data_IF_282084571385
#
_entry.id   IF_282084571385
#
_cell.length_a   1.000
_cell.length_b   1.000
_cell.length_c   1.000
_cell.angle_alpha   90.00
_cell.angle_beta   90.00
_cell.angle_gamma   90.00
#
_symmetry.space_group_name_H-M   'P 1'
#
loop_
_entity.id
_entity.type
_entity.pdbx_description
1 polymer ?
#
# COMPACT_ATOMS: atom_id res chain seq x y z
N UNK A 1 -10.80 15.86 26.68
CA UNK A 1 -11.01 15.69 25.77
C UNK A 1 -9.66 16.14 24.50
N UNK A 2 -8.91 15.43 24.16
CA UNK A 2 -7.49 16.56 23.52
C UNK A 2 -8.25 17.45 22.13
N UNK A 3 -7.21 17.58 21.95
CA UNK A 3 -7.47 18.79 20.37
C UNK A 3 -6.59 17.89 19.84
N UNK A 4 -7.20 17.26 18.95
CA UNK A 4 -6.08 16.38 18.11
C UNK A 4 -6.47 16.90 16.08
N UNK A 5 -4.71 17.29 15.77
CA UNK A 5 -4.63 17.80 14.66
C UNK A 5 -3.66 16.57 14.04
N UNK A 6 -4.74 16.22 12.78
CA UNK A 6 -3.93 15.25 11.81
C UNK A 6 -3.61 15.46 10.99
N UNK A 7 -1.88 15.67 10.15
CA UNK A 7 -1.46 16.13 8.76
C UNK A 7 -1.77 15.16 8.06
N UNK A 8 -2.60 15.50 6.87
CA UNK A 8 -2.24 14.70 6.03
C UNK A 8 -3.12 13.89 5.42
N UNK A 9 -4.59 14.06 4.62
CA UNK A 9 -5.46 13.39 4.37
C UNK A 9 -6.07 12.03 3.44
N UNK A 10 -4.42 11.26 3.63
CA UNK A 10 -4.57 10.13 2.78
C UNK A 10 -4.93 9.27 3.97
N UNK A 11 -5.32 7.89 3.40
CA UNK A 11 -5.61 6.41 3.63
C UNK A 11 -5.68 6.52 5.36
N UNK A 12 -4.27 6.44 5.62
CA UNK A 12 -3.81 6.25 7.15
C UNK A 12 -4.39 7.21 7.86
N UNK A 13 -4.63 8.70 7.07
CA UNK A 13 -4.58 9.96 8.16
C UNK A 13 -5.98 9.98 8.15
N UNK A 14 -7.08 9.95 7.23
CA UNK A 14 -8.83 9.94 7.43
C UNK A 14 -9.03 8.56 8.11
N UNK A 15 -8.36 7.36 7.99
CA UNK A 15 -8.44 6.56 9.08
C UNK A 15 -8.49 6.35 10.69
N UNK A 16 -7.47 7.47 11.07
CA UNK A 16 -6.91 7.66 12.34
C UNK A 16 -7.66 9.19 12.63
N UNK A 17 -8.53 10.13 11.42
CA UNK A 17 -9.56 11.04 12.31
C UNK A 17 -10.52 10.59 12.71
N UNK A 18 -11.03 9.81 11.77
CA UNK A 18 -12.30 9.10 12.09
C UNK A 18 -12.22 8.50 13.15
N UNK A 19 -11.47 7.64 13.77
CA UNK A 19 -11.30 6.37 14.72
C UNK A 19 -11.11 7.72 15.94
N UNK A 20 -10.24 8.83 16.03
CA UNK A 20 -10.03 9.48 17.36
C UNK A 20 -11.50 9.91 17.28
N UNK A 21 -11.82 10.80 16.48
CA UNK A 21 -13.27 11.38 16.63
C UNK A 21 -14.22 10.58 17.10
N UNK A 22 -14.91 9.37 16.79
CA UNK A 22 -15.60 8.13 17.33
C UNK A 22 -14.62 7.96 18.72
N UNK A 23 -13.59 7.90 19.33
CA UNK A 23 -13.21 8.32 20.49
C UNK A 23 -13.33 9.39 21.33
N UNK A 24 -14.33 10.14 20.77
CA UNK A 24 -14.45 11.82 21.12
C UNK A 24 -13.72 12.60 21.57
N UNK A 25 -12.21 12.57 20.79
CA UNK A 25 -11.48 13.60 20.82
C UNK A 25 -11.80 14.88 19.60
N UNK A 26 -11.64 16.32 20.13
CA UNK A 26 -11.79 17.00 19.06
C UNK A 26 -10.64 16.92 17.88
N UNK A 27 -11.21 16.91 16.58
CA UNK A 27 -9.94 15.95 15.60
C UNK A 27 -10.34 17.37 14.61
N UNK A 28 -9.11 17.62 13.84
CA UNK A 28 -9.11 18.80 13.14
C UNK A 28 -7.70 18.09 11.78
N UNK A 29 -8.43 17.54 10.36
CA UNK A 29 -7.89 17.04 9.34
C UNK A 29 -7.01 18.33 8.27
N UNK A 30 -5.74 18.08 8.34
CA UNK A 30 -5.31 19.57 7.28
C UNK A 30 -4.96 18.92 6.39
N UNK A 31 -5.49 19.29 5.04
CA UNK A 31 -5.29 18.16 3.83
C UNK A 31 -4.33 19.08 2.47
N UNK A 32 -3.30 19.11 2.05
CA UNK A 32 -2.99 20.15 1.22
C UNK A 32 -3.48 20.06 0.24
N UNK A 33 -3.89 19.31 -0.60
CA UNK A 33 -5.12 18.67 -1.78
C UNK A 33 -6.60 19.45 -1.81
N UNK A 34 -7.40 19.26 -2.92
CA UNK A 34 -8.66 19.77 -2.71
C UNK A 34 -9.47 18.67 -2.11
N UNK A 35 -9.19 17.52 -1.91
CA UNK A 35 -9.77 16.17 -1.55
C UNK A 35 -9.14 15.44 -0.88
N UNK A 36 -9.58 14.46 0.38
CA UNK A 36 -8.73 13.16 0.86
C UNK A 36 -8.42 12.27 -0.06
N UNK A 37 -7.95 11.15 0.18
CA UNK A 37 -7.80 10.14 0.21
C UNK A 37 -6.04 9.94 -0.65
N UNK A 38 -5.55 10.92 -1.33
CA UNK A 38 -3.73 11.10 -1.27
C UNK A 38 -3.86 9.86 -2.44
N UNK A 39 -3.00 9.15 -2.05
CA UNK A 39 -2.54 8.44 -3.35
C UNK A 39 -4.29 7.20 -3.56
N UNK A 40 -4.89 6.80 -3.16
CA UNK A 40 -6.03 6.11 -2.91
C UNK A 40 -7.16 6.97 -3.47
N UNK A 41 -7.88 7.32 -4.74
CA UNK A 41 -8.41 8.11 -5.18
C UNK A 41 -8.45 8.01 -6.92
N UNK A 42 -9.11 8.64 -7.70
CA UNK A 42 -9.31 8.41 -8.93
C UNK A 42 -9.10 9.02 -9.74
N UNK A 43 -8.37 9.11 -11.31
CA UNK A 43 -8.31 10.00 -12.24
C UNK A 43 -9.76 9.59 -13.06
N UNK A 44 -9.79 11.06 -13.90
CA UNK A 44 -11.00 10.57 -14.76
C UNK A 44 -10.63 11.80 -16.09
N UNK A 45 -11.11 11.39 -17.32
CA UNK A 45 -10.72 11.71 -18.45
C UNK A 45 -11.69 11.42 -19.40
N UNK A 46 -12.68 12.39 -19.97
CA UNK A 46 -12.80 11.83 -21.15
C UNK A 46 -14.05 10.71 -21.46
N UNK A 47 -14.21 10.13 -20.02
CA UNK A 47 -15.66 9.39 -19.63
C UNK A 47 -14.96 7.99 -19.21
N UNK A 48 -13.20 8.10 -19.13
CA UNK A 48 -13.02 7.31 -18.63
C UNK A 48 -12.10 7.52 -17.39
N UNK A 49 -12.16 6.19 -16.20
CA UNK A 49 -11.86 6.22 -14.83
C UNK A 49 -10.84 5.72 -15.06
N UNK A 50 -9.91 5.76 -13.69
CA UNK A 50 -9.10 4.91 -13.19
C UNK A 50 -8.58 4.94 -11.74
N UNK A 51 -8.55 3.64 -11.06
CA UNK A 51 -7.71 3.93 -9.76
C UNK A 51 -6.04 4.17 -9.74
N UNK A 52 -6.12 5.46 -9.24
CA UNK A 52 -4.83 5.78 -8.70
C UNK A 52 -3.82 5.01 -7.63
N UNK A 53 -4.90 3.89 -7.05
CA UNK A 53 -4.01 3.54 -5.90
C UNK A 53 -3.85 2.22 -6.10
N UNK A 54 -4.35 1.12 -5.20
CA UNK A 54 -4.17 -0.35 -5.46
C UNK A 54 -5.60 -0.96 -6.16
N UNK A 55 -5.05 -1.81 -7.17
CA UNK A 55 -6.31 -2.39 -7.45
C UNK A 55 -6.75 -3.56 -6.52
N UNK A 56 -6.15 -4.45 -5.79
CA UNK A 56 -6.46 -5.08 -4.63
C UNK A 56 -5.88 -4.87 -3.53
N UNK A 57 -6.72 -5.57 -2.74
CA UNK A 57 -6.35 -5.59 -1.25
C UNK A 57 -6.32 -7.19 -0.28
N UNK A 58 -5.03 -7.41 0.17
CA UNK A 58 -5.12 -8.72 1.18
C UNK A 58 -5.44 -7.93 2.51
N UNK A 59 -6.07 -8.85 3.51
CA UNK A 59 -6.79 -8.62 5.22
C UNK A 59 -7.93 -8.04 4.81
N UNK A 60 -8.87 -8.09 4.13
CA UNK A 60 -10.22 -7.45 4.26
C UNK A 60 -10.63 -7.14 5.37
N UNK A 61 -10.57 -7.42 6.45
CA UNK A 61 -10.81 -7.67 8.28
C UNK A 61 -10.20 -6.62 8.27
N UNK A 62 -9.27 -5.83 8.01
CA UNK A 62 -8.63 -4.37 8.45
C UNK A 62 -8.99 -3.49 7.81
N UNK A 63 -9.89 -3.53 6.78
CA UNK A 63 -10.44 -2.67 5.96
C UNK A 63 -12.17 -2.85 6.85
N UNK A 64 -12.70 -4.07 6.91
CA UNK A 64 -13.62 -3.72 7.76
C UNK A 64 -13.52 -3.15 9.39
N UNK A 65 -12.58 -3.61 10.10
CA UNK A 65 -12.44 -3.30 11.22
C UNK A 65 -11.88 -1.78 10.78
N UNK A 66 -11.49 -1.03 10.20
CA UNK A 66 -11.59 0.56 9.89
C UNK A 66 -12.73 1.07 10.17
N UNK A 67 -13.82 0.39 9.10
CA UNK A 67 -15.21 1.16 9.48
C UNK A 67 -16.47 0.77 10.81
N UNK A 68 -15.87 -0.20 11.31
CA UNK A 68 -16.74 -0.79 12.47
C UNK A 68 -16.43 -0.18 13.36
N UNK A 69 -14.84 0.60 13.57
CA UNK A 69 -14.49 1.20 14.73
C UNK A 69 -14.29 2.23 14.17
N UNK A 70 -15.05 3.19 13.50
CA UNK A 70 -15.00 4.86 12.65
C UNK A 70 -16.64 4.79 12.86
N UNK A 71 -17.58 3.96 12.71
CA UNK A 71 -18.83 3.95 12.89
C UNK A 71 -19.63 2.86 12.48
N UNK A 72 -20.12 2.88 11.39
CA UNK A 72 -20.95 1.73 10.52
C UNK A 72 -20.39 0.31 9.99
N UNK A 73 -20.41 -0.75 10.11
CA UNK A 73 -19.74 -1.78 8.89
C UNK A 73 -19.85 -1.25 7.55
N UNK A 74 -18.52 -2.32 7.12
CA UNK A 74 -18.10 -1.81 5.90
C UNK A 74 -19.08 -2.10 4.38
N UNK A 75 -19.66 -3.13 5.11
CA UNK A 75 -20.73 -3.90 3.92
C UNK A 75 -22.01 -3.12 3.77
N UNK A 76 -22.76 -1.93 4.19
CA UNK A 76 -23.06 -0.88 4.06
C UNK A 76 -22.61 0.46 3.36
N UNK A 77 -21.40 0.41 3.02
CA UNK A 77 -20.89 1.50 2.59
C UNK A 77 -20.47 1.12 1.01
N UNK A 78 -19.75 -0.35 1.31
CA UNK A 78 -18.38 -0.58 0.25
C UNK A 78 -19.32 -1.85 -0.28
N UNK A 79 -19.13 -2.74 -0.95
CA UNK A 79 -18.95 -3.86 -1.36
C UNK A 79 -17.34 -4.46 -1.32
N UNK A 80 -16.96 -5.44 -0.68
CA UNK A 80 -15.61 -6.36 -1.14
C UNK A 80 -15.69 -7.08 -2.61
N UNK A 81 -15.04 -7.49 -3.18
CA UNK A 81 -15.21 -8.39 -4.05
C UNK A 81 -13.94 -9.16 -4.04
N UNK A 82 -14.16 -10.12 -4.25
CA UNK A 82 -12.97 -10.99 -4.43
C UNK A 82 -12.33 -11.46 -5.64
N UNK A 83 -10.71 -11.39 -6.00
CA UNK A 83 -10.25 -11.07 -7.20
C UNK A 83 -10.05 -12.42 -7.39
N UNK A 84 -10.57 -13.11 -8.48
CA UNK A 84 -9.84 -14.16 -9.64
C UNK A 84 -9.96 -14.43 -10.52
N UNK A 85 -8.46 -15.03 -11.18
CA UNK A 85 -7.72 -15.24 -10.24
C UNK A 85 -6.50 -13.61 -10.19
N UNK A 86 -6.01 -14.21 -8.74
CA UNK A 86 -5.23 -13.02 -7.76
C UNK A 86 -4.02 -11.97 -8.70
N UNK A 87 -3.24 -12.79 -9.54
CA UNK A 87 -2.75 -12.72 -10.76
C UNK A 87 -2.47 -13.55 -12.10
N UNK A 88 -2.68 -13.14 -12.97
CA UNK A 88 -1.95 -13.92 -14.22
C UNK A 88 -0.30 -13.55 -14.21
N UNK A 89 0.57 -14.15 -14.05
CA UNK A 89 1.45 -14.32 -14.28
C UNK A 89 2.67 -14.95 -16.04
N UNK A 90 3.13 -13.38 -16.63
CA UNK A 90 3.41 -14.34 -18.04
C UNK A 90 4.98 -14.39 -17.59
N UNK A 91 5.39 -15.35 -18.03
CA UNK A 91 7.08 -15.26 -18.05
C UNK A 91 7.33 -14.79 -19.52
N UNK A 92 8.75 -15.05 -19.29
CA UNK A 92 9.94 -14.63 -20.32
C UNK A 92 10.12 -15.75 -21.18
N UNK A 93 9.94 -17.04 -21.37
CA UNK A 93 9.77 -18.23 -22.00
C UNK A 93 8.05 -18.82 -22.35
N UNK A 94 7.54 -17.92 -22.01
CA UNK A 94 6.05 -17.94 -23.01
C UNK A 94 5.26 -18.94 -21.82
N UNK A 95 5.68 -19.10 -20.53
CA UNK A 95 4.74 -19.59 -19.43
C UNK A 95 3.56 -18.45 -19.31
N UNK A 96 2.57 -19.36 -19.10
CA UNK A 96 1.28 -18.30 -18.74
C UNK A 96 0.79 -18.72 -16.83
N UNK A 97 0.65 -18.57 -16.00
CA UNK A 97 0.60 -18.96 -14.47
C UNK A 97 -0.84 -17.86 -14.01
N UNK A 98 -1.87 -18.33 -13.95
CA UNK A 98 -3.59 -17.84 -13.48
C UNK A 98 -3.08 -17.59 -11.82
N UNK A 99 -2.58 -17.05 -11.33
CA UNK A 99 -2.22 -17.84 -10.04
C UNK A 99 -3.40 -17.28 -8.98
N UNK A 100 -4.32 -18.18 -8.19
CA UNK A 100 -5.09 -17.92 -7.46
C UNK A 100 -5.45 -17.55 -6.28
N UNK A 101 -5.72 -16.82 -5.53
CA UNK A 101 -6.12 -16.30 -4.54
C UNK A 101 -6.82 -16.97 -3.16
N UNK A 102 -6.50 -16.71 -1.86
CA UNK A 102 -7.30 -17.28 -1.00
C UNK A 102 -7.39 -19.03 -0.95
N UNK A 103 -6.90 -19.32 -1.17
CA UNK A 103 -6.75 -20.91 -1.58
C UNK A 103 -5.47 -21.78 -1.42
N UNK A 104 -5.05 -22.75 -0.74
CA UNK A 104 -3.50 -23.12 -1.01
C UNK A 104 -3.85 -24.40 -1.95
N UNK A 105 -5.45 -24.93 -1.97
CA UNK A 105 -5.21 -26.13 -3.02
C UNK A 105 -4.98 -25.50 -4.24
N UNK A 106 -6.11 -24.59 -4.52
CA UNK A 106 -6.19 -23.75 -5.97
C UNK A 106 -5.02 -23.30 -6.79
N UNK A 107 -3.96 -22.92 -5.73
CA UNK A 107 -2.65 -22.49 -6.35
C UNK A 107 -2.04 -23.98 -6.52
N UNK A 108 -1.93 -24.77 -5.49
CA UNK A 108 -1.23 -26.31 -5.83
C UNK A 108 -1.85 -26.49 -7.31
N UNK A 109 -2.59 -27.13 -7.77
CA UNK A 109 -3.35 -27.01 -9.15
C UNK A 109 -3.09 -26.00 -9.97
N UNK A 110 -2.83 -24.62 -9.82
CA UNK A 110 -2.84 -24.01 -11.19
C UNK A 110 -1.04 -23.68 -11.49
N UNK A 111 -0.25 -24.05 -10.58
CA UNK A 111 1.10 -24.25 -10.01
C UNK A 111 1.23 -25.22 -11.06
N UNK A 112 0.79 -26.84 -10.63
CA UNK A 112 1.05 -28.10 -11.19
C UNK A 112 1.02 -27.76 -12.72
N UNK A 113 -0.45 -27.00 -13.17
CA UNK A 113 -0.85 -27.15 -14.29
C UNK A 113 -0.05 -26.36 -15.13
N UNK A 114 0.56 -25.63 -15.06
CA UNK A 114 2.14 -24.57 -15.08
C UNK A 114 3.48 -25.03 -15.32
N UNK A 115 3.45 -25.30 -14.03
CA UNK A 115 4.91 -25.75 -14.02
C UNK A 115 5.14 -27.37 -13.55
N UNK A 116 4.44 -28.24 -13.52
CA UNK A 116 4.55 -29.22 -12.69
C UNK A 116 4.28 -29.99 -11.29
N UNK A 117 4.40 -30.71 -11.19
CA UNK A 117 4.28 -31.25 -9.34
C UNK A 117 5.20 -30.65 -8.69
N UNK A 118 6.56 -30.64 -9.17
CA UNK A 118 7.30 -30.69 -8.32
C UNK A 118 7.79 -28.96 -7.70
N UNK A 119 6.97 -28.73 -9.19
CA UNK A 119 7.36 -26.44 -8.41
C UNK A 119 5.99 -26.38 -7.91
N UNK A 120 5.15 -27.14 -8.33
CA UNK A 120 3.90 -26.89 -7.11
C UNK A 120 4.10 -27.62 -5.68
N UNK A 121 4.71 -28.20 -5.38
CA UNK A 121 4.78 -28.80 -4.17
C UNK A 121 5.85 -27.93 -3.61
N UNK A 122 7.23 -27.43 -4.28
CA UNK A 122 8.08 -26.42 -4.07
C UNK A 122 7.29 -24.73 -3.60
N UNK A 123 6.39 -24.68 -4.64
CA UNK A 123 5.95 -23.17 -3.81
C UNK A 123 4.78 -23.38 -2.73
N UNK A 124 4.10 -24.43 -2.56
CA UNK A 124 3.14 -24.20 -1.20
C UNK A 124 4.03 -24.40 -0.33
N UNK A 125 4.73 -25.28 -0.15
CA UNK A 125 6.01 -25.33 0.61
C UNK A 125 6.55 -24.09 1.33
N UNK A 126 6.84 -23.42 0.29
CA UNK A 126 7.80 -21.99 0.63
C UNK A 126 6.88 -21.11 0.81
N UNK A 127 5.43 -21.14 0.51
CA UNK A 127 4.60 -20.26 1.09
C UNK A 127 3.84 -20.55 2.39
N UNK A 128 3.92 -21.71 2.91
CA UNK A 128 3.40 -22.40 4.03
C UNK A 128 4.29 -21.87 4.99
N UNK A 129 6.03 -22.02 4.58
CA UNK A 129 6.91 -22.12 5.93
C UNK A 129 7.00 -20.12 6.36
N UNK A 130 6.22 -19.08 5.80
CA UNK A 130 5.88 -18.03 6.23
C UNK A 130 4.94 -17.68 7.30
N UNK A 131 3.67 -19.26 8.01
CA UNK A 131 2.70 -19.01 8.66
C UNK A 131 3.10 -18.84 9.94
N UNK A 132 4.40 -19.28 10.68
CA UNK A 132 4.47 -18.57 11.63
C UNK A 132 5.27 -16.86 11.66
N UNK A 133 5.78 -17.14 11.00
CA UNK A 133 6.79 -15.58 10.69
C UNK A 133 5.54 -14.74 10.37
N UNK A 134 3.95 -15.29 9.96
CA UNK A 134 3.27 -13.76 9.84
C UNK A 134 2.33 -13.94 11.36
N UNK A 135 2.75 -15.13 11.87
CA UNK A 135 1.71 -14.68 13.08
C UNK A 135 2.44 -13.99 14.33
N UNK A 136 3.92 -14.25 14.16
CA UNK A 136 4.88 -13.46 15.49
C UNK A 136 4.88 -12.33 15.04
N UNK A 137 5.01 -11.65 13.48
CA UNK A 137 5.05 -10.07 13.26
C UNK A 137 3.62 -9.57 13.48
N UNK A 138 2.21 -10.32 12.76
CA UNK A 138 0.73 -9.86 13.43
C UNK A 138 0.91 -9.16 14.35
N UNK A 139 0.96 -10.17 15.52
CA UNK A 139 0.87 -9.36 16.85
C UNK A 139 1.59 -9.13 17.62
N UNK A 140 3.19 -8.86 17.21
CA UNK A 140 4.31 -8.07 17.52
C UNK A 140 4.61 -7.49 17.26
N UNK A 141 4.23 -6.49 16.13
CA UNK A 141 4.95 -5.95 14.89
C UNK A 141 3.89 -4.75 14.13
N UNK A 142 2.88 -5.77 13.81
CA UNK A 142 1.98 -5.01 13.04
C UNK A 142 1.35 -4.17 13.74
N UNK A 143 0.03 -5.04 14.77
CA UNK A 143 -0.82 -4.67 15.92
C UNK A 143 0.01 -3.98 16.97
N UNK A 144 1.12 -3.59 17.26
CA UNK A 144 1.33 -3.10 18.02
C UNK A 144 2.28 -1.75 18.06
N UNK A 145 2.13 -0.63 18.68
CA UNK A 145 3.31 0.08 18.86
C UNK A 145 4.81 -0.75 18.32
N UNK A 146 5.66 -0.09 17.45
CA UNK A 146 6.89 -0.57 17.32
C UNK A 146 7.63 0.27 18.46
N UNK A 147 8.40 -0.22 18.70
CA UNK A 147 9.71 0.23 19.54
C UNK A 147 10.74 -0.39 19.71
N UNK A 148 11.73 -0.07 18.70
CA UNK A 148 12.90 -1.27 18.80
C UNK A 148 13.64 -2.02 19.88
N UNK A 149 13.26 -1.28 21.19
CA UNK A 149 13.94 -1.57 22.51
C UNK A 149 13.08 -2.55 23.10
N UNK A 150 11.78 -2.62 22.69
CA UNK A 150 10.96 -3.53 23.75
C UNK A 150 10.51 -5.12 22.54
N UNK A 151 11.11 -5.27 21.94
CA UNK A 151 10.33 -6.39 20.90
C UNK A 151 10.56 -7.40 21.75
N UNK A 152 9.29 -8.41 21.91
CA UNK A 152 9.65 -9.81 22.18
C UNK A 152 10.49 -10.51 21.63
N UNK A 153 11.17 -11.51 22.11
CA UNK A 153 12.17 -12.54 21.95
C UNK A 153 12.43 -13.34 20.31
N UNK A 154 10.86 -13.50 20.23
CA UNK A 154 10.13 -14.19 18.57
C UNK A 154 10.29 -13.01 17.73
N UNK A 155 9.62 -11.65 17.73
CA UNK A 155 9.85 -10.62 16.93
C UNK A 155 11.29 -10.20 16.50
N UNK A 156 12.03 -10.30 17.83
CA UNK A 156 13.55 -9.75 17.55
C UNK A 156 14.28 -10.87 16.74
N UNK A 157 13.73 -12.50 16.45
CA UNK A 157 14.85 -13.41 16.17
C UNK A 157 13.95 -13.59 14.76
N UNK A 158 12.81 -12.72 13.93
CA UNK A 158 12.26 -12.49 12.58
C UNK A 158 13.01 -11.27 12.06
N UNK A 159 12.93 -9.89 12.59
CA UNK A 159 13.36 -8.84 12.07
C UNK A 159 14.88 -8.92 12.25
N UNK A 160 15.66 -9.35 13.34
CA UNK A 160 17.07 -9.67 13.01
C UNK A 160 17.63 -10.61 11.82
N UNK A 161 16.91 -11.33 11.22
CA UNK A 161 17.66 -12.50 10.25
C UNK A 161 18.21 -11.59 9.11
N UNK A 162 19.12 -12.12 8.87
CA UNK A 162 20.34 -11.22 7.99
C UNK A 162 19.97 -11.84 6.50
N UNK A 163 19.23 -13.38 6.66
CA UNK A 163 18.77 -13.43 4.95
C UNK A 163 17.68 -12.41 4.39
N UNK A 164 18.34 -12.04 3.09
CA UNK A 164 17.46 -11.53 2.23
C UNK A 164 16.00 -11.95 1.28
N UNK A 165 15.40 -11.80 0.90
CA UNK A 165 14.02 -12.55 0.02
C UNK A 165 14.84 -13.11 -1.34
N UNK A 166 15.94 -12.46 -1.95
CA UNK A 166 16.49 -12.87 -2.80
C UNK A 166 17.15 -13.95 -2.62
N UNK A 167 18.20 -14.07 -1.65
CA UNK A 167 18.41 -15.25 -1.16
C UNK A 167 17.74 -16.44 -0.65
N UNK A 168 16.63 -16.46 0.04
CA UNK A 168 15.44 -17.35 0.08
C UNK A 168 15.38 -18.15 -1.48
N UNK A 169 14.40 -16.74 -1.65
CA UNK A 169 14.09 -17.56 -3.50
C UNK A 169 15.11 -18.16 -4.07
N UNK A 170 16.36 -17.34 -4.40
CA UNK A 170 17.44 -18.53 -5.06
C UNK A 170 18.06 -19.83 -4.23
N UNK A 171 17.98 -19.82 -2.98
CA UNK A 171 18.23 -20.70 -1.98
C UNK A 171 16.90 -22.16 -2.62
N UNK A 172 15.79 -21.59 -2.25
CA UNK A 172 14.51 -22.66 -2.48
C UNK A 172 14.53 -22.92 -3.67
N UNK A 173 14.42 -22.23 -4.64
CA UNK A 173 14.07 -22.35 -6.30
C UNK A 173 15.04 -22.32 -7.28
N UNK A 174 16.24 -23.54 -6.89
CA UNK A 174 17.84 -23.11 -7.67
C UNK A 174 17.36 -23.49 -9.08
N UNK A 175 16.38 -24.34 -9.05
CA UNK A 175 16.68 -24.97 -10.81
C UNK A 175 15.42 -24.04 -11.67
N UNK A 176 14.52 -23.26 -10.82
CA UNK A 176 13.01 -22.68 -11.79
C UNK A 176 13.71 -21.42 -11.26
N UNK A 177 13.72 -20.72 -12.71
CA UNK A 177 13.73 -19.47 -12.67
C UNK A 177 12.30 -18.37 -12.95
N UNK A 178 11.23 -19.42 -12.58
CA UNK A 178 9.93 -18.92 -12.76
C UNK A 178 9.29 -18.33 -11.41
N UNK A 179 9.46 -19.87 -10.55
CA UNK A 179 9.17 -19.62 -8.96
C UNK A 179 10.14 -18.50 -8.40
N UNK A 180 11.37 -18.62 -8.72
CA UNK A 180 12.14 -17.15 -8.12
C UNK A 180 11.66 -15.84 -8.54
N UNK A 181 11.18 -15.52 -9.63
CA UNK A 181 10.13 -14.38 -10.26
C UNK A 181 9.09 -14.50 -9.23
N UNK A 182 8.65 -15.90 -9.40
CA UNK A 182 6.59 -15.61 -8.65
C UNK A 182 7.30 -14.69 -7.20
N UNK A 183 8.28 -15.81 -6.12
CA UNK A 183 8.27 -15.47 -4.67
C UNK A 183 9.33 -13.67 -5.00
N UNK A 184 9.43 -13.12 -4.94
CA UNK A 184 9.99 -11.54 -5.36
C UNK A 184 8.99 -10.85 -6.02
N UNK A 185 7.91 -11.10 -6.76
CA UNK A 185 6.73 -10.32 -7.19
C UNK A 185 6.56 -8.89 -6.56
N UNK A 186 5.72 -9.51 -5.02
CA UNK A 186 5.90 -8.12 -4.12
C UNK A 186 7.03 -7.12 -3.92
N UNK A 187 7.91 -7.73 -3.89
CA UNK A 187 9.10 -6.86 -3.76
C UNK A 187 9.41 -5.92 -5.22
N UNK A 188 9.51 -6.68 -6.21
CA UNK A 188 9.37 -5.69 -7.59
C UNK A 188 8.59 -5.00 -8.24
N UNK A 189 7.60 -5.06 -7.17
CA UNK A 189 6.25 -4.43 -7.86
C UNK A 189 6.18 -2.93 -6.82
N UNK A 190 6.65 -3.68 -5.60
CA UNK A 190 6.67 -2.47 -4.64
C UNK A 190 7.80 -0.95 -4.55
N UNK A 191 8.77 -1.58 -6.12
CA UNK A 191 9.74 -1.06 -6.27
C UNK A 191 11.27 -1.33 -5.36
N UNK A 192 11.62 -2.23 -4.70
CA UNK A 192 12.84 -2.58 -3.98
C UNK A 192 13.46 -3.89 -4.98
N UNK A 193 14.63 -3.45 -4.41
CA UNK A 193 15.18 -4.46 -4.93
C UNK A 193 15.73 -5.63 -3.87
N UNK A 194 15.28 -7.28 -4.37
CA UNK A 194 14.83 -8.08 -3.64
C UNK A 194 16.11 -8.41 -2.73
N UNK A 195 17.32 -7.79 -2.84
CA UNK A 195 18.64 -8.32 -2.43
C UNK A 195 18.74 -7.57 -1.40
N UNK A 196 18.20 -6.54 -1.24
CA UNK A 196 17.56 -5.43 0.53
C UNK A 196 17.12 -6.04 0.86
N UNK A 197 15.94 -6.29 0.46
CA UNK A 197 14.42 -6.94 1.33
C UNK A 197 14.91 -8.33 2.34
N UNK A 198 14.22 -7.52 3.47
CA UNK A 198 14.22 -8.90 4.29
C UNK A 198 13.61 -9.85 3.92
N UNK A 199 13.98 -11.34 4.22
CA UNK A 199 13.42 -12.59 3.99
C UNK A 199 12.08 -12.77 4.33
N UNK A 200 11.91 -11.85 5.43
CA UNK A 200 10.21 -12.80 6.16
C UNK A 200 9.66 -11.62 5.69
N UNK A 201 9.36 -10.98 4.55
CA UNK A 201 8.47 -9.79 3.73
C UNK A 201 8.04 -11.16 2.90
N UNK A 202 8.53 -12.22 2.42
CA UNK A 202 8.09 -13.17 1.72
C UNK A 202 6.44 -13.83 2.49
N UNK A 203 6.58 -13.47 3.77
CA UNK A 203 4.98 -13.27 4.54
C UNK A 203 3.79 -12.98 3.51
N UNK A 204 3.78 -12.07 2.66
CA UNK A 204 2.91 -11.33 1.75
C UNK A 204 2.40 -13.16 1.02
N UNK A 205 3.09 -13.58 0.26
CA UNK A 205 2.46 -14.18 -0.33
C UNK A 205 1.53 -15.78 0.44
N UNK A 206 2.27 -15.25 1.46
CA UNK A 206 1.45 -16.34 2.72
C UNK A 206 0.14 -15.64 2.88
N UNK A 207 0.00 -14.19 3.36
CA UNK A 207 -1.21 -13.51 3.40
C UNK A 207 -2.24 -13.59 2.73
N UNK A 208 -1.50 -13.26 0.87
CA UNK A 208 -2.42 -13.77 -0.34
C UNK A 208 -3.05 -15.00 -0.33
N UNK A 209 -2.39 -15.95 -0.69
CA UNK A 209 -2.58 -17.29 0.02
C UNK A 209 -3.89 -18.08 0.58
N UNK A 210 -3.48 -17.24 2.29
CA UNK A 210 -4.55 -17.74 2.84
C UNK A 210 -5.62 -16.78 3.22
N UNK A 211 -5.60 -15.47 2.92
CA UNK A 211 -6.67 -14.18 3.59
C UNK A 211 -7.37 -13.83 2.14
N UNK A 212 -6.97 -14.31 1.03
CA UNK A 212 -7.07 -14.02 -0.70
C UNK A 212 -7.08 -12.53 -0.69
N UNK A 213 -7.55 -11.97 -2.39
CA UNK A 213 -7.52 -10.59 -2.33
C UNK A 213 -8.92 -10.26 -2.96
N UNK A 214 -8.81 -9.03 -2.49
CA UNK A 214 -10.45 -8.19 -2.60
C UNK A 214 -10.58 -6.86 -3.17
N UNK A 215 -10.99 -6.82 -4.11
CA UNK A 215 -11.39 -5.54 -4.66
C UNK A 215 -12.50 -4.79 -4.08
N UNK A 216 -13.22 -3.66 -4.25
CA UNK A 216 -14.12 -2.98 -3.91
C UNK A 216 -14.70 -2.30 -5.55
N UNK A 217 -15.98 -2.86 -5.19
CA UNK A 217 -16.95 -2.20 -6.58
C UNK A 217 -16.97 -0.95 -6.78
N UNK A 218 -17.00 -1.13 -8.11
CA UNK A 218 -16.33 0.79 -8.19
C UNK A 218 -15.70 1.33 -8.27
N UNK A 219 -14.07 0.67 -7.78
CA UNK A 219 -12.71 1.12 -7.53
C UNK A 219 -12.44 0.99 -5.92
N UNK A 220 -11.10 1.43 -5.90
CA UNK A 220 -10.80 2.01 -4.56
C UNK A 220 -10.67 3.36 -4.52
N UNK A 221 -10.86 4.49 -5.48
CA UNK A 221 -11.28 5.26 -5.16
C UNK A 221 -12.52 5.78 -4.33
N UNK A 222 -13.45 4.63 -4.84
CA UNK A 222 -15.31 4.75 -3.97
C UNK A 222 -14.79 4.35 -1.89
N UNK A 223 -13.61 4.18 -2.25
CA UNK A 223 -12.66 3.83 -0.16
C UNK A 223 -12.34 5.25 0.13
N UNK A 224 -12.24 6.12 -0.66
CA UNK A 224 -11.96 7.47 -0.16
C UNK A 224 -12.78 8.66 -0.08
N UNK A 225 -13.72 8.22 -0.96
CA UNK A 225 -15.25 8.88 -0.94
C UNK A 225 -16.09 8.27 0.07
N UNK A 226 -15.73 6.93 0.93
CA UNK A 226 -16.49 6.84 1.94
C UNK A 226 -16.29 7.11 3.02
N UNK A 227 -14.42 7.07 3.19
CA UNK A 227 -13.69 7.60 4.26
C UNK A 227 -13.65 9.36 4.51
N UNK A 228 -14.13 10.14 3.25
CA UNK A 228 -14.50 11.63 2.91
C UNK A 228 -15.68 11.73 4.15
N UNK A 229 -17.19 10.81 3.83
CA UNK A 229 -18.43 10.66 4.14
C UNK A 229 -18.31 10.26 5.56
N UNK A 230 -17.52 9.61 6.24
CA UNK A 230 -17.39 8.67 7.52
C UNK A 230 -16.74 10.38 8.24
N UNK A 231 -15.79 11.46 7.85
CA UNK A 231 -15.27 12.15 8.37
C UNK A 231 -16.31 13.44 8.98
N UNK A 232 -17.07 12.99 8.05
CA UNK A 232 -18.50 14.57 7.50
C UNK A 232 -19.24 13.90 8.77
N UNK A 233 -19.68 12.88 9.13
CA UNK A 233 -20.59 11.73 10.15
C UNK A 233 -20.11 11.76 11.14
N UNK A 234 -18.66 11.92 11.42
CA UNK A 234 -17.94 12.34 13.05
C UNK A 234 -17.52 13.29 13.14
N UNK A 235 -17.96 14.29 12.72
CA UNK A 235 -17.59 15.97 12.94
C UNK A 235 -16.52 16.03 12.74
N UNK A 236 -15.35 15.53 12.02
CA UNK A 236 -14.26 15.74 11.80
C UNK A 236 -14.22 17.11 11.09
N UNK A 237 -13.43 18.39 11.62
CA UNK A 237 -12.93 19.40 10.80
C UNK A 237 -12.41 19.57 9.77
N UNK A 238 -12.53 19.24 8.43
CA UNK A 238 -11.41 19.03 7.60
C UNK A 238 -11.09 20.57 6.66
N UNK A 239 -10.09 20.82 6.72
CA UNK A 239 -9.48 21.71 6.01
C UNK A 239 -8.74 21.07 5.11
N UNK A 240 -9.00 21.56 3.74
CA UNK A 240 -8.35 21.30 2.42
C UNK A 240 -7.35 22.36 1.82
N UNK A 241 -6.85 22.00 1.19
CA UNK A 241 -5.85 23.37 0.20
C UNK A 241 -4.81 23.88 1.63
N UNK A 242 -4.89 23.34 2.84
CA UNK A 242 -4.46 23.46 3.94
C UNK A 242 -2.83 22.81 3.92
N UNK A 243 -1.66 23.37 3.53
CA UNK A 243 -0.42 22.72 3.95
C UNK A 243 0.13 22.69 5.42
N UNK A 244 0.48 21.85 5.94
CA UNK A 244 1.23 22.38 6.95
C UNK A 244 3.09 22.48 6.97
N UNK A 245 3.25 23.10 7.13
CA UNK A 245 4.68 23.43 6.90
C UNK A 245 5.71 22.38 8.36
N UNK A 246 5.48 22.79 9.94
CA UNK A 246 6.09 21.93 10.39
C UNK A 246 5.29 21.83 11.54
N UNK A 247 5.84 21.05 12.79
CA UNK A 247 5.24 20.81 14.09
C UNK A 247 5.92 22.06 15.08
N UNK A 248 5.20 22.98 15.77
CA UNK A 248 5.48 23.54 16.82
C UNK A 248 5.62 22.79 18.24
N UNK A 249 6.68 22.70 18.70
CA UNK A 249 7.59 21.86 19.44
C UNK A 249 7.86 22.53 20.53
N UNK A 250 7.26 22.66 21.99
CA UNK A 250 8.07 23.30 23.29
C UNK A 250 8.51 22.40 24.45
N UNK A 251 9.83 22.62 24.43
CA UNK A 251 10.29 21.80 25.78
C UNK A 251 10.10 20.34 25.54
N UNK A 252 10.08 19.97 24.38
CA UNK A 252 10.14 18.18 23.84
C UNK A 252 8.55 17.67 23.75
N UNK A 253 7.66 18.74 23.73
CA UNK A 253 6.19 18.23 23.67
C UNK A 253 5.46 19.21 22.29
N UNK A 254 4.58 18.54 21.55
CA UNK A 254 3.89 18.97 20.71
C UNK A 254 3.13 20.08 21.36
N UNK A 255 2.40 21.27 20.61
CA UNK A 255 1.59 22.52 21.04
C UNK A 255 1.21 23.06 19.79
N UNK A 256 1.16 22.23 18.43
CA UNK A 256 0.48 22.65 17.20
C UNK A 256 1.41 22.59 16.27
N UNK A 257 0.73 22.66 15.35
CA UNK A 257 1.51 22.88 13.62
C UNK A 257 1.16 24.58 13.37
N UNK A 258 1.99 24.43 12.19
CA UNK A 258 2.58 25.58 11.58
C UNK A 258 1.52 25.54 10.04
N UNK A 259 1.29 26.40 9.68
CA UNK A 259 0.59 26.09 8.70
C UNK A 259 0.68 27.92 7.71
N UNK A 260 0.61 28.04 6.07
CA UNK A 260 0.70 28.99 5.67
C UNK A 260 -0.36 30.60 6.53
N UNK A 261 -1.35 29.55 6.85
CA UNK A 261 -2.43 30.70 7.49
C UNK A 261 -2.05 31.58 9.17
N UNK A 262 -1.48 30.50 9.59
CA UNK A 262 -1.25 30.84 10.54
C UNK A 262 -0.26 29.13 11.98
N UNK A 263 -0.49 29.07 12.74
CA UNK A 263 -0.51 28.14 14.10
C UNK A 263 -1.91 27.31 14.34
N UNK A 264 -2.26 26.17 14.55
CA UNK A 264 -3.36 25.24 14.73
C UNK A 264 -2.39 25.17 15.75
N UNK A 265 -3.15 24.94 16.82
CA UNK A 265 -3.01 24.63 18.55
C UNK A 265 -3.84 23.08 18.52
N UNK A 266 -3.03 22.38 18.74
CA UNK A 266 -2.85 20.73 19.39
C UNK A 266 -2.18 20.05 20.67
N UNK A 267 -2.75 19.53 21.52
CA UNK A 267 -2.33 18.57 21.84
C UNK A 267 -1.37 17.62 21.93
N UNK A 268 -1.90 16.47 20.51
CA UNK A 268 -1.59 15.64 19.92
C UNK A 268 -1.45 15.95 18.33
N UNK A 269 -0.39 15.54 17.87
CA UNK A 269 -0.29 15.54 15.95
C UNK A 269 -0.65 14.32 15.65
N UNK A 270 -1.31 13.79 15.03
CA UNK A 270 -0.79 12.79 13.90
C UNK A 270 -0.51 12.99 12.66
N UNK A 271 0.82 12.93 12.72
CA UNK A 271 1.96 12.90 11.14
C UNK A 271 1.36 11.73 10.29
N UNK A 272 0.37 11.81 9.12
CA UNK A 272 0.39 10.87 8.09
C UNK A 272 1.02 11.00 6.32
N UNK A 273 1.47 12.03 6.46
CA UNK A 273 2.46 12.56 5.41
C UNK A 273 3.61 11.77 5.46
N UNK A 274 4.77 11.92 4.80
CA UNK A 274 6.34 12.01 4.25
C UNK A 274 6.36 12.67 6.07
N UNK A 275 7.32 12.01 6.77
CA UNK A 275 7.94 12.93 7.38
C UNK A 275 9.09 13.92 7.74
N UNK A 276 9.94 13.33 6.25
CA UNK A 276 10.82 14.14 5.61
C UNK A 276 10.55 15.77 5.33
N UNK A 277 9.29 15.68 4.87
CA UNK A 277 8.61 16.99 4.63
C UNK A 277 8.10 18.03 6.03
N UNK A 278 8.68 17.36 6.80
CA UNK A 278 8.04 18.20 8.29
C UNK A 278 9.53 18.52 9.03
N UNK A 279 10.22 19.31 8.89
CA UNK A 279 11.82 19.74 9.77
C UNK A 279 11.92 18.99 11.14
N UNK A 280 10.87 19.17 11.86
CA UNK A 280 11.03 18.94 13.01
C UNK A 280 11.47 17.05 13.27
N UNK A 281 10.31 16.39 12.10
CA UNK A 281 10.48 14.95 11.97
C UNK A 281 11.67 14.44 10.75
N UNK A 282 12.17 15.32 9.96
CA UNK A 282 13.47 14.87 9.29
C UNK A 282 14.25 14.48 9.37
N UNK A 283 14.99 14.63 10.33
CA UNK A 283 16.47 14.11 10.94
C UNK A 283 15.96 12.79 11.77
N UNK A 284 15.01 12.38 11.67
CA UNK A 284 14.99 11.55 12.73
C UNK A 284 14.43 10.28 11.43
N UNK A 285 14.63 10.39 10.65
CA UNK A 285 14.29 9.69 9.23
C UNK A 285 15.39 9.98 8.03
N UNK A 286 16.38 10.35 8.27
CA UNK A 286 17.48 11.19 7.45
C UNK A 286 18.32 9.64 6.84
N UNK A 287 17.95 8.29 7.28
CA UNK A 287 18.87 7.63 7.05
C UNK A 287 17.84 6.61 6.14
N UNK A 288 17.00 6.48 5.78
CA UNK A 288 15.87 6.72 4.68
C UNK A 288 15.81 7.11 3.51
N UNK A 289 15.34 5.82 2.92
CA UNK A 289 14.97 6.38 1.53
C UNK A 289 13.43 6.46 1.02
N UNK A 290 12.68 7.67 0.16
CA UNK A 290 10.96 6.25 -0.19
C UNK A 290 11.77 6.02 -1.48
N UNK A 291 10.60 4.91 -1.39
CA UNK A 291 10.33 3.56 -2.27
C UNK A 291 10.08 4.54 -4.12
N UNK A 292 10.88 4.00 -4.87
CA UNK A 292 10.04 5.01 -5.75
C UNK A 292 8.74 4.20 -6.32
N UNK A 293 7.64 5.19 -6.94
CA UNK A 293 6.50 4.50 -7.75
C UNK A 293 6.86 4.50 -8.84
N UNK A 294 5.64 3.31 -9.74
CA UNK A 294 6.64 3.48 -11.37
C UNK A 294 6.10 4.24 -11.81
N UNK A 295 6.37 4.00 -13.25
CA UNK A 295 5.98 4.79 -14.19
C UNK A 295 4.40 4.26 -14.46
N UNK A 296 3.84 4.93 -14.56
CA UNK A 296 2.35 4.92 -15.33
C UNK A 296 1.74 5.21 -16.52
N UNK A 297 0.98 4.49 -17.14
CA UNK A 297 0.34 4.57 -18.08
C UNK A 297 -0.83 4.34 -17.72
N UNK A 298 -2.23 5.27 -17.57
CA UNK A 298 -3.15 5.25 -17.98
C UNK A 298 -4.23 4.92 -19.45
N UNK A 299 -4.58 4.51 -19.84
CA UNK A 299 -5.51 4.30 -21.12
C UNK A 299 -6.78 3.90 -21.20
N UNK A 300 -7.50 4.61 -22.02
CA UNK A 300 -8.86 4.60 -22.71
C UNK A 300 -8.80 4.30 -23.78
N UNK A 301 -9.33 2.79 -23.64
CA UNK A 301 -9.64 1.96 -25.03
C UNK A 301 -10.93 1.25 -25.56
N UNK A 302 -10.95 1.42 -27.02
CA UNK A 302 -12.19 1.14 -27.38
C UNK A 302 -11.37 -0.12 -28.70
N UNK A 303 -13.05 -0.56 -29.36
CA UNK A 303 -12.89 -1.55 -30.66
C UNK A 303 -12.19 -2.60 -29.71
N UNK A 304 -11.73 -3.53 -30.77
CA UNK A 304 -11.30 -4.82 -29.87
C UNK A 304 -10.07 -4.88 -29.14
N UNK A 305 -10.66 -5.00 -28.03
CA UNK A 305 -9.37 -5.21 -26.61
C UNK A 305 -9.54 -6.30 -26.09
N UNK A 306 -8.00 -7.06 -25.83
CA UNK A 306 -7.79 -8.27 -25.53
C UNK A 306 -8.61 -8.26 -23.94
N UNK A 307 -9.50 -9.47 -23.39
CA UNK A 307 -10.14 -9.63 -22.09
C UNK A 307 -9.20 -10.35 -21.46
N UNK A 308 -8.77 -9.44 -20.14
CA UNK A 308 -7.26 -9.79 -19.47
C UNK A 308 -8.10 -9.74 -18.43
N UNK A 309 -7.20 -10.91 -17.22
CA UNK A 309 -7.78 -11.03 -15.70
C UNK A 309 -7.40 -9.35 -15.41
N UNK A 310 -7.96 -9.08 -13.93
CA UNK A 310 -7.73 -8.36 -13.20
C UNK A 310 -6.51 -7.50 -12.93
N UNK A 311 -5.32 -8.26 -13.28
CA UNK A 311 -3.96 -7.76 -12.95
C UNK A 311 -3.28 -8.71 -13.52
N UNK A 312 -2.31 -8.30 -14.77
CA UNK A 312 -1.42 -9.40 -15.05
C UNK A 312 -0.01 -8.53 -15.01
N UNK A 313 0.73 -9.87 -14.74
CA UNK A 313 2.19 -9.37 -14.45
C UNK A 313 3.30 -10.06 -15.56
N UNK A 314 3.83 -9.10 -16.12
CA UNK A 314 4.77 -9.93 -17.43
C UNK A 314 6.33 -9.47 -17.08
N UNK A 315 6.49 -10.74 -16.38
CA UNK A 315 8.01 -10.91 -16.01
C UNK A 315 9.03 -10.56 -17.09
N UNK A 316 9.95 -9.49 -16.39
CA UNK A 316 11.16 -9.21 -17.23
C UNK A 316 11.76 -8.02 -16.62
N UNK A 317 12.83 -7.33 -17.46
CA UNK A 317 13.42 -6.04 -17.33
C UNK A 317 13.38 -5.38 -18.81
N UNK A 318 12.13 -4.36 -18.79
CA UNK A 318 11.23 -3.89 -17.46
C UNK A 318 10.47 -5.17 -17.02
N UNK A 319 9.88 -4.93 -15.40
CA UNK A 319 8.73 -5.93 -15.07
C UNK A 319 7.43 -4.99 -15.75
N UNK A 320 6.41 -5.27 -16.12
CA UNK A 320 5.26 -4.75 -16.65
C UNK A 320 3.99 -5.32 -15.80
N UNK A 321 3.14 -4.64 -15.35
CA UNK A 321 2.01 -4.80 -14.84
C UNK A 321 0.84 -3.99 -15.69
N UNK A 322 -0.05 -4.80 -16.35
CA UNK A 322 -1.45 -4.76 -16.82
C UNK A 322 -2.39 -4.57 -15.42
N UNK A 323 -3.50 -3.68 -15.43
CA UNK A 323 -4.72 -3.41 -14.19
C UNK A 323 -6.14 -3.21 -15.17
N UNK A 324 -6.85 -3.99 -15.08
CA UNK A 324 -8.40 -3.85 -15.89
C UNK A 324 -9.43 -3.56 -15.40
N UNK A 325 -9.07 -2.57 -13.92
CA UNK A 325 -9.95 -2.50 -13.32
C UNK A 325 -10.67 -1.28 -13.30
N UNK A 326 -10.49 -0.21 -14.39
CA UNK A 326 -10.97 1.00 -14.19
C UNK A 326 -12.11 0.71 -15.02
N UNK A 327 -12.98 2.22 -15.40
CA UNK A 327 -13.99 1.79 -15.90
C UNK A 327 -14.29 2.61 -17.30
N UNK A 328 -15.24 2.77 -17.96
CA UNK A 328 -14.57 3.15 -19.31
C UNK A 328 -16.37 3.10 -19.89
N UNK A 329 -16.80 4.11 -20.96
CA UNK A 329 -17.58 4.16 -21.68
C UNK A 329 -18.15 3.14 -22.26
N UNK A 330 -19.41 2.34 -23.28
CA UNK A 330 -19.77 1.85 -23.28
C UNK A 330 -19.44 1.11 -24.55
N UNK A 331 -18.86 -0.07 -24.38
CA UNK A 331 -17.85 -1.07 -25.71
C UNK A 331 -15.98 -0.67 -25.91
N UNK A 332 -15.94 0.09 -24.42
CA UNK A 332 -14.39 1.29 -24.02
C UNK A 332 -14.35 0.13 -22.85
N UNK A 333 -12.68 0.00 -22.57
CA UNK A 333 -11.70 -0.20 -21.41
C UNK A 333 -10.94 0.45 -20.57
N UNK A 334 -10.72 0.50 -19.46
CA UNK A 334 -9.95 1.72 -18.80
C UNK A 334 -8.54 0.28 -18.12
N UNK A 335 -7.46 0.66 -18.75
CA UNK A 335 -6.10 0.29 -18.39
C UNK A 335 -5.01 0.95 -17.44
N UNK A 336 -4.83 0.38 -16.54
CA UNK A 336 -3.71 1.15 -15.98
C UNK A 336 -1.66 0.21 -16.29
N UNK A 337 -1.33 0.51 -17.08
CA UNK A 337 0.05 0.01 -17.29
C UNK A 337 1.00 0.52 -16.15
N UNK A 338 1.66 -0.45 -15.41
CA UNK A 338 2.66 -0.24 -14.73
C UNK A 338 4.25 -0.46 -15.18
N UNK A 339 5.22 0.27 -15.12
CA UNK A 339 6.60 -0.09 -15.92
C UNK A 339 7.32 -0.20 -14.39
N UNK A 340 8.13 -0.81 -14.15
CA UNK A 340 9.24 -1.17 -13.25
C UNK A 340 10.61 -1.82 -13.88
N UNK A 341 11.75 -1.08 -13.44
CA UNK A 341 12.68 -1.79 -13.93
C UNK A 341 13.28 -0.71 -15.10
N UNK A 342 14.09 -1.17 -16.16
CA UNK A 342 14.94 -0.68 -16.90
C UNK A 342 13.83 -0.13 -18.31
N UNK A 343 12.75 0.67 -17.76
CA UNK A 343 12.15 1.11 -19.13
C UNK A 343 12.64 2.44 -19.59
N UNK A 344 12.88 1.54 -21.05
CA UNK A 344 13.86 2.91 -21.77
C UNK A 344 12.79 3.43 -23.28
N UNK A 345 11.72 2.93 -23.35
CA UNK A 345 10.91 2.66 -23.97
C UNK A 345 9.44 3.61 -23.77
N UNK A 346 8.45 3.12 -24.77
CA UNK A 346 7.18 3.99 -24.23
C UNK A 346 6.52 2.30 -23.45
N UNK A 347 5.74 2.76 -22.64
CA UNK A 347 5.53 1.54 -22.22
C UNK A 347 3.93 0.85 -22.76
N UNK A 348 3.31 1.36 -23.36
CA UNK A 348 3.05 0.35 -24.49
C UNK A 348 3.48 -0.29 -25.79
N UNK A 349 4.92 0.39 -26.62
CA UNK A 349 5.60 -0.44 -27.36
C UNK A 349 6.16 -1.39 -26.29
N UNK A 350 6.58 -1.42 -24.96
CA UNK A 350 7.14 -2.52 -24.37
C UNK A 350 5.99 -3.58 -24.33
N UNK A 351 4.89 -3.09 -24.06
CA UNK A 351 3.73 -4.51 -23.72
C UNK A 351 3.74 -5.12 -24.91
N UNK A 352 3.58 -4.47 -26.43
CA UNK A 352 2.98 -4.55 -28.05
C UNK A 352 3.97 -6.07 -27.52
N UNK A 353 5.82 -5.44 -27.60
CA UNK A 353 6.76 -6.86 -27.51
C UNK A 353 6.98 -7.73 -26.59
N UNK A 354 5.59 -7.47 -25.61
CA UNK A 354 4.95 -9.04 -24.56
C UNK A 354 4.21 -9.73 -24.94
N UNK A 355 3.72 -9.67 -26.51
CA UNK A 355 2.16 -10.01 -26.96
C UNK A 355 1.09 -9.25 -26.39
N UNK A 356 0.95 -8.39 -25.95
CA UNK A 356 -0.51 -7.42 -25.70
C UNK A 356 -0.24 -5.46 -26.32
N UNK A 357 -0.65 -5.75 -27.47
CA UNK A 357 -0.88 -4.09 -28.26
C UNK A 357 -2.30 -3.86 -28.12
N UNK A 358 -2.07 -3.03 -27.83
CA UNK A 358 -3.48 -2.59 -27.81
C UNK A 358 -3.02 -0.62 -28.40
N UNK A 359 -2.34 -0.63 -29.04
CA UNK A 359 -1.79 0.73 -29.24
C UNK A 359 -2.92 1.49 -30.13
N UNK A 360 -3.41 0.51 -31.04
CA UNK A 360 -4.33 1.42 -32.38
C UNK A 360 -5.85 1.52 -31.54
N UNK A 361 -6.19 0.66 -30.24
CA UNK A 361 -7.07 0.86 -29.43
C UNK A 361 -7.47 2.26 -28.45
N UNK A 362 -6.23 2.97 -28.38
CA UNK A 362 -6.09 4.09 -27.07
C UNK A 362 -7.02 5.42 -27.83
N UNK A 363 -7.89 5.46 -27.14
CA UNK A 363 -8.74 6.82 -27.06
C UNK A 363 -7.91 7.63 -26.11
N UNK A 364 -7.74 7.71 -24.86
CA UNK A 364 -7.57 8.28 -24.07
C UNK A 364 -5.74 7.87 -23.28
N UNK A 365 -5.12 8.81 -23.32
CA UNK A 365 -3.87 8.36 -22.55
C UNK A 365 -3.47 9.08 -21.70
N UNK A 366 -2.78 9.14 -20.36
CA UNK A 366 -2.50 9.95 -19.59
C UNK A 366 -1.14 9.12 -18.69
N UNK A 367 -0.07 10.01 -18.89
CA UNK A 367 0.96 9.65 -18.47
C UNK A 367 1.56 9.85 -16.80
N UNK A 368 2.17 9.10 -16.42
CA UNK A 368 2.62 9.80 -14.93
C UNK A 368 4.17 9.07 -14.48
N UNK A 369 4.80 10.45 -14.69
CA UNK A 369 6.09 9.49 -14.14
C UNK A 369 6.44 9.75 -12.85
N UNK A 370 7.46 8.83 -12.28
CA UNK A 370 7.55 8.75 -10.57
C UNK A 370 7.57 10.09 -9.36
N UNK A 371 8.22 11.19 -10.75
CA UNK A 371 8.77 12.44 -9.70
C UNK A 371 7.33 12.67 -9.82
N UNK A 372 6.33 12.69 -11.04
CA UNK A 372 5.12 13.58 -10.81
C UNK A 372 3.97 13.08 -9.67
N UNK A 373 4.09 11.55 -9.71
CA UNK A 373 3.64 11.04 -8.32
C UNK A 373 3.53 11.35 -7.00
N UNK A 374 5.00 11.54 -6.93
CA UNK A 374 5.81 12.02 -5.58
C UNK A 374 5.30 13.42 -5.43
N UNK A 375 5.20 14.01 -6.04
CA UNK A 375 4.95 15.88 -6.09
C UNK A 375 3.46 15.70 -6.03
N UNK A 376 2.44 15.21 -7.16
CA UNK A 376 1.12 14.99 -6.41
C UNK A 376 0.87 14.49 -5.07
N UNK A 377 1.33 13.75 -4.53
CA UNK A 377 1.22 13.07 -3.33
C UNK A 377 1.95 13.84 -2.04
N UNK A 378 2.81 14.41 -2.49
CA UNK A 378 4.12 15.23 -1.18
C UNK A 378 4.42 13.47 -0.13
N UNK A 379 4.69 12.95 -1.48
CA UNK A 379 5.70 11.86 -0.87
C UNK A 379 5.30 10.13 -1.59
N UNK A 380 5.96 9.23 -1.33
CA UNK A 380 6.01 8.13 -2.15
C UNK A 380 5.13 7.45 -1.28
N UNK A 381 4.36 6.53 -1.86
CA UNK A 381 2.95 5.91 -1.43
C UNK A 381 3.26 4.49 -1.12
N UNK A 382 4.91 4.18 -1.56
CA UNK A 382 5.11 3.19 -1.87
C UNK A 382 5.82 2.99 -0.33
N UNK A 383 6.03 4.01 0.88
CA UNK A 383 6.59 4.39 1.76
C UNK A 383 8.44 4.50 1.95
N UNK A 384 9.08 3.57 2.43
CA UNK A 384 10.63 3.11 3.26
C UNK A 384 11.06 2.17 2.26
N UNK A 385 11.79 3.03 1.19
CA UNK A 385 12.84 1.93 0.28
C UNK A 385 13.74 0.86 1.33
N UNK A 386 13.40 -0.31 1.10
CA UNK A 386 14.69 -1.49 1.99
C UNK A 386 15.50 -1.17 1.64
N UNK A 387 16.81 -0.93 2.47
CA UNK A 387 17.92 -0.98 2.22
C UNK A 387 18.75 -2.09 3.39
N UNK A 388 18.37 -2.76 3.08
CA UNK A 388 18.99 -4.33 3.76
C UNK A 388 17.58 -4.30 5.58
N UNK A 389 17.77 -5.17 6.12
CA UNK A 389 17.22 -5.20 7.53
C UNK A 389 17.36 -4.12 8.13
N UNK A 390 18.36 -3.48 8.57
CA UNK A 390 18.01 -2.32 9.25
C UNK A 390 17.24 -1.17 9.56
N UNK A 391 16.48 -1.17 8.29
CA UNK A 391 15.40 -0.31 7.52
C UNK A 391 14.73 -0.53 8.38
N UNK A 392 14.29 -1.40 9.19
CA UNK A 392 13.03 -1.47 10.20
C UNK A 392 13.37 -0.59 11.31
N UNK A 393 14.45 -0.15 12.18
CA UNK A 393 15.30 0.51 12.84
C UNK A 393 15.30 1.93 12.43
N UNK A 394 15.51 2.08 11.08
CA UNK A 394 15.55 3.59 10.57
C UNK A 394 14.64 4.30 10.48
N UNK A 395 13.28 3.14 10.44
CA UNK A 395 11.80 4.17 10.09
C UNK A 395 11.26 4.83 11.24
N UNK A 396 10.52 5.65 10.68
CA UNK A 396 9.79 6.50 11.69
C UNK A 396 8.24 5.29 12.68
N UNK A 397 8.47 5.18 14.08
CA UNK A 397 7.60 4.56 14.38
C UNK A 397 6.52 5.18 14.87
N UNK A 398 5.27 4.35 14.96
CA UNK A 398 4.20 4.79 15.37
C UNK A 398 3.91 6.04 16.31
N UNK A 399 5.06 5.69 17.80
CA UNK A 399 4.92 6.94 18.80
C UNK A 399 6.56 7.63 18.13
N UNK A 400 6.74 8.40 18.19
CA UNK A 400 7.64 9.35 18.34
C UNK A 400 8.24 9.53 19.35
N UNK A 401 9.43 10.25 19.75
CA UNK A 401 10.40 10.88 20.46
C UNK A 401 9.89 12.37 20.94
N UNK A 402 9.10 13.14 20.26
CA UNK A 402 8.53 14.20 20.59
C UNK A 402 7.22 13.91 21.54
N UNK A 403 6.83 14.21 22.39
CA UNK A 403 5.70 14.42 23.42
C UNK A 403 4.21 14.57 22.63
N UNK A 404 3.33 13.86 22.75
CA UNK A 404 2.10 13.97 21.83
C UNK A 404 2.46 13.98 20.02
N UNK A 405 3.75 13.33 19.52
CA UNK A 405 3.46 13.28 18.11
C UNK A 405 3.19 12.09 18.07
N UNK A 406 2.67 11.63 17.17
CA UNK A 406 2.27 9.98 16.54
C UNK A 406 2.20 10.32 14.77
N UNK A 407 2.79 8.90 14.59
CA UNK A 407 2.68 8.88 12.88
C UNK A 407 2.25 7.59 12.48
N UNK A 408 1.33 7.93 11.60
CA UNK A 408 1.02 6.90 10.58
C UNK A 408 1.35 6.71 8.75
N UNK A 409 0.61 5.51 8.56
CA UNK A 409 0.84 6.02 6.92
C UNK A 409 1.75 4.72 6.33
N UNK A 410 2.35 4.78 5.12
CA UNK A 410 3.13 4.22 4.48
C UNK A 410 4.29 4.41 5.12
N UNK A 411 4.82 5.38 5.09
CA UNK A 411 6.24 6.08 5.72
C UNK A 411 6.60 5.16 7.29
N UNK A 412 5.68 4.67 8.14
CA UNK A 412 5.83 3.92 9.33
C UNK A 412 5.70 2.71 9.35
N UNK A 413 5.02 2.44 8.35
CA UNK A 413 4.45 0.70 8.19
C UNK A 413 5.51 0.12 8.22
N UNK A 414 5.37 -1.66 8.74
CA UNK A 414 6.61 -2.19 8.22
C UNK A 414 6.86 -2.93 7.12
N UNK A 415 5.60 -2.44 5.81
CA UNK A 415 5.71 -3.36 4.67
C UNK A 415 4.41 -1.86 4.17
N UNK A 416 4.87 -2.45 2.72
CA UNK A 416 3.55 -1.71 1.61
C UNK A 416 2.55 -2.17 2.07
N UNK A 417 1.31 -1.36 1.53
CA UNK A 417 -0.10 -1.85 1.38
C UNK A 417 -1.18 -0.93 1.90
N UNK A 418 -2.52 -1.17 1.45
CA UNK A 418 -3.62 -0.37 2.09
C UNK A 418 -3.84 -0.95 3.72
N UNK A 419 -3.67 -2.28 4.22
CA UNK A 419 -4.11 -2.95 4.93
C UNK A 419 -3.32 -2.63 6.61
N UNK A 420 -1.70 -2.28 6.06
CA UNK A 420 -0.56 -2.06 6.86
C UNK A 420 -0.50 -0.61 7.24
N UNK A 421 -0.78 0.34 6.13
CA UNK A 421 -1.47 1.75 6.29
C UNK A 421 -2.14 1.92 7.43
N UNK A 422 -3.30 1.46 6.79
CA UNK A 422 -4.34 1.75 8.15
C UNK A 422 -4.01 0.71 9.35
N UNK A 423 -4.01 0.07 9.80
CA UNK A 423 -3.07 -0.71 10.71
C UNK A 423 -2.77 0.24 11.81
N UNK A 424 -1.48 0.81 11.07
CA UNK A 424 -0.56 1.93 12.00
C UNK A 424 -1.84 2.78 12.52
N UNK A 425 -2.62 3.35 12.03
CA UNK A 425 -3.76 4.29 12.47
C UNK A 425 -4.49 3.86 13.28
N UNK A 426 -5.13 2.74 13.66
CA UNK A 426 -5.51 1.73 14.84
C UNK A 426 -4.66 1.65 15.51
N UNK A 427 -3.33 1.19 15.30
CA UNK A 427 -2.21 1.52 16.85
C UNK A 427 -2.11 2.44 17.14
N UNK A 428 -2.38 3.71 16.48
CA UNK A 428 -2.48 4.99 17.16
C UNK A 428 -3.13 5.33 17.90
N UNK A 429 -4.54 5.03 17.45
CA UNK A 429 -5.60 5.48 17.92
C UNK A 429 -6.42 4.73 19.39
N UNK A 430 -5.91 3.56 19.08
CA UNK A 430 -5.83 2.52 20.36
C UNK A 430 -4.86 3.18 21.44
N UNK A 431 -3.85 3.88 21.31
CA UNK A 431 -2.64 4.42 22.13
C UNK A 431 -3.12 5.68 22.90
N UNK A 432 -3.46 6.48 22.04
CA UNK A 432 -4.00 7.52 22.64
C UNK A 432 -5.46 7.38 23.33
N UNK A 433 -6.72 6.47 23.24
CA UNK A 433 -7.61 5.60 23.88
C UNK A 433 -8.85 6.48 23.91
N UNK A 434 -9.45 6.49 24.39
CA UNK A 434 -11.10 7.29 24.50
C UNK A 434 -10.91 8.35 25.28
N UNK A 435 -11.49 8.93 25.53
CA UNK A 435 -12.02 10.58 26.39
C UNK A 435 -12.02 10.18 28.01
N UNK A 436 -11.48 9.53 28.83
CA UNK A 436 -12.76 9.40 30.22
C UNK A 436 -13.37 10.53 30.68
N UNK A 437 -14.72 9.81 30.80
CA UNK A 437 -15.61 10.71 31.37
C UNK A 437 -15.29 11.44 32.90
#
# INVERSE_FOLDING_TARGET
MARVVVVGGGIAGTAAAARLAKLRHEVVLLERLDRPGGAVGFLEQDGYRWDTGPAATALPAVVRDLFRKSGRPLERELELVPVQPLREHRFEDGTVLPLPSGSRGAQLDAVDAALGPDAAKAWVDHVHGYAETWDVLRRGYFERPWNPGHQDADVRAVLRDRTSLHAVARKRFRKDARLRRLALTHAVLDGHDPRNVPSWVGFLDYVEQNFGTWTIAGGFGALAEAMAKRLRERRVEVRLSTRVDDLVVRDGRVTGVETETGTVEADVVVCAVDPRGLPALAERVRRTMPAFPPVVTHVGLTGDVPDLPHEVVLHGDPTLVVRTSGSAPEGGAAWTVLGRGRLSEDPLVALARRGIDVRDQVEVRVDRSPREQVVAWGGSPYGVLWQGRNTVHQRLGTRTDIEGVYAVGAHVAGTTGLPFATLTAAVVAERIGEVRR
#
